data_IF_966193618599
#
_entry.id   IF_966193618599
#
_cell.length_a   1.000
_cell.length_b   1.000
_cell.length_c   1.000
_cell.angle_alpha   90.00
_cell.angle_beta   90.00
_cell.angle_gamma   90.00
#
_symmetry.space_group_name_H-M   'P 1'
#
loop_
_entity.id
_entity.type
_entity.pdbx_description
1 polymer ?
#
# COMPACT_ATOMS: atom_id res chain seq x y z
N UNK A 1 27.26 -5.31 -29.90
CA UNK A 1 25.74 -5.09 -29.86
C UNK A 1 24.80 -5.86 -28.82
N UNK A 2 24.88 -5.16 -27.99
CA UNK A 2 24.85 -6.02 -26.56
C UNK A 2 23.04 -4.90 -25.90
N UNK A 3 22.44 -6.50 -25.58
CA UNK A 3 21.15 -5.92 -24.29
C UNK A 3 19.98 -5.21 -24.74
N UNK A 4 19.65 -6.48 -25.42
CA UNK A 4 18.14 -6.87 -26.06
C UNK A 4 17.42 -7.94 -25.15
N UNK A 5 18.15 -8.52 -24.00
CA UNK A 5 17.81 -9.20 -22.51
C UNK A 5 17.82 -9.17 -21.39
N UNK A 6 17.46 -7.74 -20.90
CA UNK A 6 17.40 -7.07 -19.97
C UNK A 6 15.62 -7.50 -19.30
N UNK A 7 14.66 -8.00 -19.87
CA UNK A 7 13.39 -8.34 -19.89
C UNK A 7 13.49 -9.42 -19.44
N UNK A 8 14.58 -10.46 -19.03
CA UNK A 8 14.52 -11.81 -18.44
C UNK A 8 15.82 -11.95 -17.07
N UNK A 9 16.10 -10.78 -16.47
CA UNK A 9 17.24 -11.30 -15.57
C UNK A 9 15.97 -11.76 -13.94
N UNK A 10 16.59 -13.50 -14.30
CA UNK A 10 16.14 -14.09 -13.19
C UNK A 10 16.20 -13.51 -11.51
N UNK A 11 17.14 -13.08 -11.58
CA UNK A 11 17.57 -12.54 -10.60
C UNK A 11 16.83 -11.06 -9.91
N UNK A 12 15.75 -10.58 -10.97
CA UNK A 12 14.69 -9.59 -10.84
C UNK A 12 12.80 -10.32 -10.24
N UNK A 13 12.91 -11.36 -10.61
CA UNK A 13 11.99 -12.54 -9.71
C UNK A 13 11.60 -12.09 -8.31
N UNK A 14 12.76 -12.34 -7.32
CA UNK A 14 12.08 -11.98 -5.80
C UNK A 14 11.69 -10.58 -6.12
N UNK A 15 12.42 -9.70 -6.54
CA UNK A 15 11.57 -8.42 -6.83
C UNK A 15 10.20 -8.05 -7.29
N UNK A 16 10.33 -8.52 -8.28
CA UNK A 16 8.93 -8.83 -8.77
C UNK A 16 7.62 -9.20 -7.86
N UNK A 17 7.86 -9.89 -7.31
CA UNK A 17 6.61 -10.99 -6.34
C UNK A 17 6.56 -9.95 -4.71
N UNK A 18 7.83 -9.16 -4.98
CA UNK A 18 7.74 -8.44 -3.52
C UNK A 18 6.77 -6.90 -4.27
N UNK A 19 7.22 -6.53 -5.20
CA UNK A 19 6.71 -5.27 -5.52
C UNK A 19 5.06 -5.89 -5.72
N UNK A 20 4.80 -6.85 -6.13
CA UNK A 20 3.45 -7.54 -6.01
C UNK A 20 2.50 -7.55 -4.68
N UNK A 21 3.43 -7.52 -4.04
CA UNK A 21 2.91 -7.76 -2.38
C UNK A 21 2.81 -6.65 -2.46
N UNK A 22 3.57 -5.58 -2.32
CA UNK A 22 3.56 -4.38 -1.63
C UNK A 22 2.40 -3.62 -2.68
N UNK A 23 2.33 -3.88 -4.01
CA UNK A 23 0.79 -3.60 -4.48
C UNK A 23 -0.56 -3.80 -4.06
N UNK A 24 -0.35 -5.19 -3.76
CA UNK A 24 -1.74 -5.97 -2.40
C UNK A 24 -1.80 -5.00 -1.58
N UNK A 25 -0.78 -5.28 -0.59
CA UNK A 25 -0.74 -3.98 0.22
C UNK A 25 -1.11 -2.95 0.73
N UNK A 26 -1.00 -2.18 -0.47
CA UNK A 26 -1.71 -0.79 -0.45
C UNK A 26 -2.88 -0.59 -0.93
N UNK A 27 -3.52 -1.81 -2.04
CA UNK A 27 -4.81 -1.80 -2.27
C UNK A 27 -5.78 -2.28 -1.25
N UNK A 28 -5.12 -3.18 -0.32
CA UNK A 28 -5.94 -3.69 0.63
C UNK A 28 -6.27 -2.62 2.23
N UNK A 29 -4.93 -1.45 2.13
CA UNK A 29 -5.42 -0.29 2.94
C UNK A 29 -6.44 0.56 2.37
N UNK A 30 -6.16 0.67 0.87
CA UNK A 30 -7.02 1.75 0.35
C UNK A 30 -9.11 1.11 0.66
N UNK A 31 -9.06 -0.38 0.26
CA UNK A 31 -10.11 -1.09 0.61
C UNK A 31 -10.50 -0.29 2.30
N UNK A 32 -9.45 -0.93 3.23
CA UNK A 32 -10.01 -1.14 4.66
C UNK A 32 -10.45 0.36 4.77
N UNK A 33 -9.33 1.47 4.48
CA UNK A 33 -9.59 2.90 4.46
C UNK A 33 -11.13 3.32 4.12
N UNK A 34 -11.48 3.27 2.93
CA UNK A 34 -12.96 3.38 2.72
C UNK A 34 -14.02 2.46 3.33
N UNK A 35 -13.88 1.26 3.69
CA UNK A 35 -14.64 0.61 4.57
C UNK A 35 -14.55 1.24 6.15
N UNK A 36 -13.66 1.82 6.73
CA UNK A 36 -13.93 3.03 7.89
C UNK A 36 -13.98 3.85 7.71
N UNK A 37 -14.17 4.75 6.42
CA UNK A 37 -14.80 5.92 6.64
C UNK A 37 -17.06 6.10 6.09
N UNK A 38 -16.69 4.61 5.32
CA UNK A 38 -18.35 4.02 5.96
C UNK A 38 -19.14 3.43 7.19
N UNK A 39 -18.48 3.28 8.07
CA UNK A 39 -18.77 3.15 8.69
C UNK A 39 -18.73 3.95 10.17
N UNK A 40 -18.04 4.85 9.65
CA UNK A 40 -18.06 6.22 10.57
C UNK A 40 -18.84 7.27 10.43
N UNK A 41 -19.03 6.67 8.79
CA UNK A 41 -20.31 8.07 8.29
C UNK A 41 -21.46 7.34 8.72
N UNK A 42 -22.22 6.17 8.81
CA UNK A 42 -23.32 5.83 9.29
C UNK A 42 -23.26 5.45 10.64
N UNK A 43 -22.68 6.24 11.75
CA UNK A 43 -22.70 6.46 13.16
C UNK A 43 -22.91 8.52 13.22
N UNK A 44 -23.28 9.03 12.24
CA UNK A 44 -23.68 10.37 12.27
C UNK A 44 -25.67 10.43 11.61
N UNK A 45 -25.68 9.50 11.39
CA UNK A 45 -27.32 9.54 11.45
C UNK A 45 -27.98 9.03 12.54
N UNK A 46 -27.99 8.81 13.55
CA UNK A 46 -28.93 8.57 15.02
C UNK A 46 -29.00 9.60 15.21
N UNK A 47 -30.68 9.25 15.43
CA UNK A 47 -31.67 10.33 15.97
C UNK A 47 -32.12 9.68 17.29
N UNK A 48 -32.13 10.12 18.15
CA UNK A 48 -31.83 9.58 20.08
C UNK A 48 -33.47 9.59 20.28
N UNK A 49 -34.69 9.19 19.26
CA UNK A 49 -36.03 9.01 20.32
C UNK A 49 -36.31 7.85 19.82
N UNK A 50 -35.75 6.72 19.47
CA UNK A 50 -35.81 5.73 19.48
C UNK A 50 -34.71 4.87 20.09
N UNK A 51 -34.67 4.04 21.25
CA UNK A 51 -33.76 3.83 22.09
C UNK A 51 -34.69 2.09 22.62
N UNK A 52 -34.16 1.18 21.59
CA UNK A 52 -34.61 -0.02 21.46
C UNK A 52 -33.49 -0.88 21.85
N UNK A 53 -33.65 -1.41 22.68
CA UNK A 53 -32.91 -2.91 23.13
C UNK A 53 -32.14 -3.34 21.93
N UNK A 54 -32.55 -3.79 21.23
CA UNK A 54 -31.89 -4.08 20.15
C UNK A 54 -30.76 -2.87 19.38
N UNK A 55 -30.89 -1.99 19.36
CA UNK A 55 -29.81 -0.63 18.69
C UNK A 55 -28.55 -1.12 19.78
N UNK A 56 -29.01 -0.96 21.27
CA UNK A 56 -27.50 -1.25 22.18
C UNK A 56 -26.97 -2.40 22.00
N UNK A 57 -27.89 -3.63 21.35
CA UNK A 57 -26.37 -4.49 21.33
C UNK A 57 -25.90 -4.57 19.47
N UNK A 58 -26.60 -3.52 18.71
CA UNK A 58 -26.01 -3.01 17.58
C UNK A 58 -24.66 -2.48 17.91
N UNK A 59 -25.10 -1.87 18.03
CA UNK A 59 -23.92 -0.58 18.63
C UNK A 59 -22.45 -1.39 19.33
N UNK A 60 -23.06 -1.94 20.33
CA UNK A 60 -21.94 -2.85 20.60
C UNK A 60 -21.20 -3.75 19.72
N UNK A 61 -21.58 -4.60 18.76
CA UNK A 61 -20.98 -5.38 17.97
C UNK A 61 -20.57 -4.79 16.79
N UNK A 62 -21.08 -3.50 16.65
CA UNK A 62 -20.07 -2.37 15.33
C UNK A 62 -19.22 -1.68 15.84
N UNK A 63 -18.85 -1.34 17.42
CA UNK A 63 -17.79 -0.79 18.13
C UNK A 63 -16.53 -1.81 18.15
N UNK A 64 -17.20 -3.36 18.22
CA UNK A 64 -15.74 -4.31 18.09
C UNK A 64 -15.06 -4.07 16.33
N UNK A 65 -16.15 -4.33 15.84
CA UNK A 65 -16.04 -4.49 14.17
C UNK A 65 -14.74 -3.25 13.56
N UNK A 66 -15.54 -1.67 14.40
CA UNK A 66 -14.39 -0.75 13.88
C UNK A 66 -13.11 -0.62 14.66
N UNK A 67 -13.07 -0.91 16.22
CA UNK A 67 -11.58 -1.53 16.51
C UNK A 67 -11.04 -2.54 15.58
N UNK A 68 -11.87 -3.95 15.69
CA UNK A 68 -10.68 -4.72 14.56
C UNK A 68 -10.70 -4.08 13.26
N UNK A 69 -11.12 -3.61 12.65
CA UNK A 69 -10.67 -3.06 11.58
C UNK A 69 -9.73 -2.19 11.70
N UNK A 70 -9.53 -1.05 12.72
CA UNK A 70 -8.18 0.09 13.36
C UNK A 70 -7.23 -1.03 13.75
N UNK A 71 -7.24 -2.06 14.22
CA UNK A 71 -5.56 -2.89 14.54
C UNK A 71 -5.70 -3.23 13.14
N UNK A 72 -6.30 -4.10 12.46
CA UNK A 72 -6.03 -4.69 10.77
C UNK A 72 -5.41 -3.43 10.15
N UNK A 73 -5.71 -1.98 10.10
CA UNK A 73 -5.50 -0.61 9.47
C UNK A 73 -3.73 -0.52 9.89
N UNK A 74 -3.20 -0.88 11.22
CA UNK A 74 -2.56 -0.88 12.00
C UNK A 74 -0.97 -1.55 11.25
N UNK A 75 -1.70 -2.58 11.41
CA UNK A 75 -0.86 -4.07 10.90
C UNK A 75 -0.67 -3.67 9.60
N UNK A 76 -1.16 -3.42 8.73
CA UNK A 76 -1.22 -3.34 7.05
C UNK A 76 -0.34 -2.58 6.81
N UNK A 77 -0.10 -1.07 7.73
CA UNK A 77 0.60 0.15 7.82
C UNK A 77 2.11 -0.08 8.38
N UNK A 78 2.24 -1.07 9.00
CA UNK A 78 3.41 -1.54 9.44
C UNK A 78 4.13 -2.50 7.97
N UNK A 79 3.15 -3.57 8.23
CA UNK A 79 3.33 -4.08 6.87
C UNK A 79 3.82 -3.48 5.68
N UNK A 80 3.44 -2.71 5.19
CA UNK A 80 3.36 -1.82 3.90
C UNK A 80 5.16 -0.94 4.21
N UNK A 81 5.30 -0.62 5.45
CA UNK A 81 6.70 0.04 5.69
C UNK A 81 7.81 -0.83 5.59
N UNK A 82 7.21 -2.00 6.17
CA UNK A 82 8.63 -3.18 5.93
C UNK A 82 9.08 -3.51 4.56
N UNK A 83 7.66 -4.00 4.15
CA UNK A 83 7.51 -4.34 2.64
C UNK A 83 8.52 -3.06 1.32
N UNK A 84 8.27 -2.18 1.83
CA UNK A 84 9.17 -0.21 1.10
C UNK A 84 10.38 -1.05 1.58
N UNK A 85 11.04 -0.62 2.87
CA UNK A 85 12.25 -1.08 3.43
C UNK A 85 12.71 -2.29 2.83
N UNK A 86 12.18 -3.94 2.58
CA UNK A 86 12.53 -4.49 2.07
C UNK A 86 12.92 -4.29 0.69
N UNK A 87 12.28 -3.82 -0.61
CA UNK A 87 12.10 -3.55 -2.04
C UNK A 87 13.82 -2.31 -2.14
N UNK A 88 13.27 -1.51 -1.11
CA UNK A 88 14.72 -0.74 -1.27
C UNK A 88 15.83 -1.38 -1.27
N UNK A 89 16.13 -1.90 -0.34
CA UNK A 89 17.35 -2.90 -0.37
C UNK A 89 17.35 -4.05 -0.95
N UNK A 90 16.60 -4.65 -1.57
CA UNK A 90 16.38 -5.10 -2.90
C UNK A 90 16.84 -4.39 -4.17
N UNK A 91 16.26 -3.89 -4.36
CA UNK A 91 16.85 -2.39 -5.32
C UNK A 91 18.31 -2.26 -5.98
N UNK A 92 18.83 -2.89 -7.01
CA UNK A 92 20.63 -2.74 -7.42
C UNK A 92 20.73 -1.36 -7.24
N UNK A 93 19.81 -0.34 -7.76
CA UNK A 93 20.40 1.36 -7.90
C UNK A 93 19.57 2.18 -7.31
N UNK A 94 19.56 2.90 -6.57
CA UNK A 94 18.80 4.18 -5.95
C UNK A 94 18.51 5.07 -7.46
N UNK A 95 17.69 5.86 -7.71
CA UNK A 95 17.43 7.26 -8.09
C UNK A 95 17.16 6.35 -9.77
N UNK A 96 16.98 5.42 -9.74
CA UNK A 96 16.85 5.01 -11.70
C UNK A 96 15.66 3.74 -11.44
N UNK A 97 15.06 4.01 -12.60
CA UNK A 97 14.14 2.80 -13.06
C UNK A 97 14.08 1.33 -13.44
N UNK A 98 13.92 0.35 -12.74
CA UNK A 98 14.56 -0.79 -12.74
C UNK A 98 13.37 -1.30 -14.00
N UNK A 99 13.23 -1.95 -14.88
CA UNK A 99 12.44 -2.69 -15.59
C UNK A 99 11.98 -3.92 -14.76
N UNK A 100 10.54 -4.33 -14.46
CA UNK A 100 10.22 -5.37 -13.81
C UNK A 100 8.79 -6.01 -14.84
N UNK A 101 8.61 -7.38 -14.78
CA UNK A 101 7.06 -7.72 -14.70
C UNK A 101 6.27 -8.20 -13.62
N UNK A 102 5.80 -7.60 -13.85
CA UNK A 102 3.93 -7.80 -13.22
C UNK A 102 2.82 -8.61 -13.45
N UNK A 103 3.56 -9.01 -14.50
CA UNK A 103 2.41 -9.63 -15.81
C UNK A 103 1.47 -9.20 -16.35
N UNK A 104 1.16 -8.15 -16.34
CA UNK A 104 0.20 -6.95 -16.83
C UNK A 104 0.36 -6.28 -17.88
N UNK A 105 1.95 -5.98 -18.48
CA UNK A 105 2.61 -5.36 -19.27
C UNK A 105 3.87 -4.74 -18.34
N UNK A 106 4.94 -4.12 -19.10
CA UNK A 106 6.18 -4.16 -19.02
C UNK A 106 5.63 -2.47 -17.69
N UNK A 107 6.58 -3.04 -16.14
CA UNK A 107 6.15 -2.30 -15.59
C UNK A 107 7.98 -1.75 -15.12
N UNK A 108 8.09 -0.92 -14.13
CA UNK A 108 9.20 0.16 -13.57
C UNK A 108 9.12 0.21 -12.30
N UNK A 109 10.11 -0.17 -11.64
CA UNK A 109 9.96 0.36 -9.59
C UNK A 109 11.48 1.08 -9.64
N UNK A 110 11.03 2.29 -9.30
CA UNK A 110 12.23 3.24 -8.50
C UNK A 110 12.73 3.36 -7.46
N UNK A 111 13.13 4.16 -6.37
CA UNK A 111 13.38 4.59 -5.36
C UNK A 111 13.99 5.74 -5.15
N UNK A 112 13.38 6.96 -5.24
CA UNK A 112 13.90 8.28 -5.63
C UNK A 112 14.28 8.85 -4.31
N UNK A 113 15.48 9.10 -4.15
CA UNK A 113 15.82 9.69 -2.99
C UNK A 113 15.95 11.67 -3.19
N UNK A 114 16.69 11.62 -4.70
CA UNK A 114 16.70 13.30 -5.21
C UNK A 114 15.74 13.40 -5.77
N UNK A 115 15.10 14.35 -6.05
CA UNK A 115 14.33 15.51 -6.81
C UNK A 115 14.80 15.54 -8.11
N UNK A 116 14.33 15.10 -9.04
CA UNK A 116 14.79 15.38 -10.44
C UNK A 116 15.19 16.44 -10.98
N UNK A 117 14.28 17.40 -10.90
CA UNK A 117 13.78 18.54 -11.56
C UNK A 117 14.99 19.50 -10.77
N UNK A 118 14.92 19.63 -9.30
CA UNK A 118 15.60 20.56 -8.49
C UNK A 118 17.44 20.08 -7.99
N UNK A 119 17.38 18.50 -8.56
CA UNK A 119 18.88 17.75 -7.77
C UNK A 119 18.76 17.87 -6.20
N UNK A 120 17.89 18.24 -5.55
CA UNK A 120 17.98 18.33 -4.39
C UNK A 120 17.40 16.88 -3.12
N UNK A 121 17.82 16.59 -2.29
CA UNK A 121 17.50 15.61 -1.84
C UNK A 121 15.62 15.84 -1.21
N UNK A 122 15.12 14.70 -1.91
CA UNK A 122 13.73 15.03 -1.19
C UNK A 122 13.56 14.86 0.01
N UNK A 123 12.58 15.63 0.86
CA UNK A 123 12.55 15.50 2.35
C UNK A 123 11.94 14.27 2.61
N UNK A 124 11.29 13.21 1.73
CA UNK A 124 11.07 12.24 2.21
C UNK A 124 11.46 11.13 0.98
N UNK A 125 12.56 10.12 1.13
CA UNK A 125 12.68 9.02 -0.16
C UNK A 125 11.22 8.52 -0.72
N UNK A 126 10.85 8.51 -2.32
CA UNK A 126 9.67 7.89 -2.50
C UNK A 126 10.13 6.65 -3.21
N UNK A 127 9.30 5.89 -3.17
CA UNK A 127 9.35 4.32 -3.83
C UNK A 127 8.20 4.46 -5.28
N UNK A 128 8.12 4.89 -6.42
CA UNK A 128 7.58 4.42 -7.53
C UNK A 128 7.75 3.79 -8.28
N UNK A 129 6.51 3.28 -8.48
CA UNK A 129 6.30 2.17 -9.62
C UNK A 129 5.28 2.94 -10.87
N UNK A 130 5.92 2.24 -11.51
CA UNK A 130 5.02 2.50 -12.89
C UNK A 130 4.36 1.45 -13.56
N UNK A 131 3.49 1.33 -13.81
CA UNK A 131 2.71 -0.29 -15.08
C UNK A 131 2.07 0.30 -16.00
#
# INVERSE_FOLDING_TARGET
MENLTQYLDKSLIPLEDKVKEYLGVERDIRILDVELLSLQSMKSDFDPEQHDLEQEMRQGTKNTDLNDKEQKMAELLDKYGKLRNELIQMLPEKNKFIEINLGYGPSMVGYFTIDHETRQPLPEPVLRVVH
#
